data_IF_463206190173
#
_entry.id   IF_463206190173
#
_cell.length_a   1.000
_cell.length_b   1.000
_cell.length_c   1.000
_cell.angle_alpha   90.00
_cell.angle_beta   90.00
_cell.angle_gamma   90.00
#
_symmetry.space_group_name_H-M   'P 1'
#
loop_
_entity.id
_entity.type
_entity.pdbx_description
1 polymer ?
#
# COMPACT_ATOMS: atom_id res chain seq x y z
N UNK A 1 85.09 24.91 -53.84
CA UNK A 1 84.85 25.83 -53.05
C UNK A 1 84.16 26.87 -53.44
N UNK A 2 82.62 27.07 -53.57
CA UNK A 2 81.88 28.01 -53.59
C UNK A 2 81.15 28.43 -52.41
N UNK A 3 81.42 29.77 -51.85
CA UNK A 3 80.31 29.99 -50.57
C UNK A 3 79.16 30.54 -50.93
N UNK A 4 77.85 29.90 -50.32
CA UNK A 4 76.77 30.32 -50.25
C UNK A 4 76.44 31.72 -49.46
N UNK A 5 75.91 32.59 -50.24
CA UNK A 5 75.28 34.11 -49.27
C UNK A 5 74.21 34.15 -49.19
N UNK A 6 73.53 33.59 -48.22
CA UNK A 6 72.28 34.19 -47.33
C UNK A 6 71.86 35.21 -47.52
N UNK A 7 70.38 35.39 -48.30
CA UNK A 7 69.64 36.44 -48.45
C UNK A 7 68.71 36.91 -47.30
N UNK A 8 68.55 38.08 -46.75
CA UNK A 8 67.59 38.64 -45.18
C UNK A 8 66.07 38.23 -45.64
N UNK A 9 65.15 37.80 -44.67
CA UNK A 9 63.51 38.23 -45.10
C UNK A 9 63.09 39.39 -45.00
N UNK A 10 61.95 39.71 -45.83
CA UNK A 10 61.02 40.62 -45.80
C UNK A 10 59.63 40.14 -44.94
N UNK A 11 59.00 40.59 -44.02
CA UNK A 11 58.16 40.33 -43.04
C UNK A 11 56.62 40.61 -43.93
N UNK A 12 55.64 40.70 -43.87
CA UNK A 12 54.30 41.63 -43.41
C UNK A 12 53.58 40.50 -42.53
N UNK A 13 53.22 41.67 -41.18
CA UNK A 13 51.62 41.93 -40.75
C UNK A 13 51.31 41.00 -40.03
N UNK A 14 51.26 41.32 -38.45
CA UNK A 14 50.68 40.58 -37.88
C UNK A 14 48.70 40.54 -38.16
N UNK A 15 47.60 40.21 -36.79
CA UNK A 15 47.64 39.76 -35.66
C UNK A 15 46.63 38.62 -36.01
N UNK A 16 46.34 38.04 -34.32
CA UNK A 16 45.21 37.34 -33.89
C UNK A 16 45.37 36.14 -33.36
N UNK A 17 45.52 35.92 -32.16
CA UNK A 17 45.22 34.82 -31.29
C UNK A 17 44.08 34.67 -30.94
N UNK A 18 43.54 33.83 -31.87
CA UNK A 18 42.02 33.67 -31.71
C UNK A 18 41.77 32.42 -30.02
N UNK A 19 42.02 32.78 -29.09
CA UNK A 19 41.64 31.88 -28.07
C UNK A 19 40.29 30.56 -28.29
N UNK A 20 40.41 29.82 -27.61
CA UNK A 20 39.72 28.88 -27.82
C UNK A 20 38.22 28.74 -27.13
N UNK A 21 37.26 29.21 -28.28
CA UNK A 21 35.63 29.39 -27.85
C UNK A 21 35.29 28.19 -26.78
N UNK A 22 34.36 28.65 -25.45
CA UNK A 22 34.58 27.95 -24.32
C UNK A 22 33.33 26.92 -24.72
N UNK A 23 33.97 25.75 -24.21
CA UNK A 23 32.73 24.89 -24.57
C UNK A 23 31.73 24.56 -23.90
N UNK A 24 30.40 24.86 -24.64
CA UNK A 24 29.38 24.73 -23.94
C UNK A 24 28.51 23.90 -23.47
N UNK A 25 28.69 23.35 -22.43
CA UNK A 25 28.11 22.19 -21.60
C UNK A 25 26.92 22.23 -21.56
N UNK A 26 25.75 22.72 -22.41
CA UNK A 26 24.39 22.41 -22.23
C UNK A 26 23.75 21.92 -23.24
N UNK A 27 24.16 20.92 -23.88
CA UNK A 27 23.05 20.59 -24.67
C UNK A 27 21.88 20.02 -23.80
N UNK A 28 21.05 20.71 -23.69
CA UNK A 28 19.73 20.71 -22.82
C UNK A 28 18.37 19.44 -23.76
N UNK A 29 18.44 18.91 -22.76
CA UNK A 29 17.27 17.46 -22.96
C UNK A 29 16.01 18.85 -23.84
N UNK A 30 16.02 18.51 -25.24
CA UNK A 30 15.34 18.91 -26.55
C UNK A 30 14.36 17.64 -26.55
N UNK A 31 13.29 18.28 -27.39
CA UNK A 31 12.22 17.80 -27.61
C UNK A 31 12.54 16.48 -28.29
N UNK A 32 13.14 16.55 -29.40
CA UNK A 32 13.97 15.54 -30.21
C UNK A 32 14.25 14.27 -29.89
N UNK A 33 15.24 15.00 -28.78
CA UNK A 33 15.83 13.52 -27.96
C UNK A 33 15.29 13.01 -27.14
N UNK A 34 14.10 13.87 -26.29
CA UNK A 34 13.00 12.92 -25.63
C UNK A 34 12.50 12.20 -26.54
N UNK A 35 11.73 12.47 -27.84
CA UNK A 35 11.32 11.79 -28.38
C UNK A 35 11.62 10.48 -29.13
N UNK A 36 12.80 10.35 -29.43
CA UNK A 36 14.03 9.84 -30.00
C UNK A 36 14.36 8.57 -28.40
N UNK A 37 14.79 8.83 -27.44
CA UNK A 37 14.57 7.62 -26.42
C UNK A 37 13.33 6.97 -26.23
N UNK A 38 11.99 7.98 -26.12
CA UNK A 38 10.83 7.37 -25.69
C UNK A 38 10.30 6.75 -27.55
N UNK A 39 11.02 6.82 -28.06
CA UNK A 39 10.52 5.73 -29.67
C UNK A 39 11.74 4.55 -29.05
N UNK A 40 13.28 4.84 -28.63
CA UNK A 40 13.60 3.70 -28.54
C UNK A 40 13.32 2.55 -27.28
N UNK A 41 12.78 3.21 -26.30
CA UNK A 41 12.56 2.16 -25.19
C UNK A 41 11.23 1.79 -25.62
N UNK A 42 10.06 2.14 -26.80
CA UNK A 42 9.14 1.33 -27.01
C UNK A 42 9.27 0.61 -27.88
N UNK A 43 10.14 0.39 -28.72
CA UNK A 43 11.12 -0.65 -29.77
C UNK A 43 11.54 -1.65 -29.20
N UNK A 44 12.49 -1.54 -28.11
CA UNK A 44 13.20 -2.01 -27.36
C UNK A 44 12.23 -2.78 -26.35
N UNK A 45 11.07 -2.74 -25.71
CA UNK A 45 10.14 -3.24 -24.92
C UNK A 45 9.08 -4.22 -25.82
N UNK A 46 9.08 -3.67 -26.90
CA UNK A 46 8.37 -4.35 -27.91
C UNK A 46 9.01 -5.80 -28.46
N UNK A 47 10.30 -5.40 -28.51
CA UNK A 47 11.08 -6.23 -29.31
C UNK A 47 11.35 -7.70 -28.17
N UNK A 48 12.11 -6.92 -26.79
CA UNK A 48 11.90 -8.15 -25.70
C UNK A 48 10.60 -8.78 -25.30
N UNK A 49 9.05 -8.09 -25.50
CA UNK A 49 7.96 -8.59 -25.12
C UNK A 49 7.56 -9.72 -26.61
N UNK A 50 8.54 -9.26 -27.80
CA UNK A 50 7.95 -10.41 -28.47
C UNK A 50 8.96 -11.73 -28.69
N UNK A 51 10.34 -11.46 -28.49
CA UNK A 51 11.04 -12.25 -28.99
C UNK A 51 11.51 -13.08 -27.59
N UNK A 52 11.55 -12.35 -26.41
CA UNK A 52 12.20 -12.88 -25.11
C UNK A 52 10.71 -13.59 -23.99
N UNK A 53 10.03 -12.43 -24.29
CA UNK A 53 8.82 -13.04 -22.93
C UNK A 53 7.80 -13.68 -23.63
N UNK A 54 7.19 -13.27 -24.96
CA UNK A 54 6.15 -13.84 -25.20
C UNK A 54 6.08 -15.71 -25.82
N UNK A 55 7.56 -15.94 -26.31
CA UNK A 55 7.75 -17.25 -26.21
C UNK A 55 7.72 -18.39 -25.12
N UNK A 56 7.95 -17.51 -24.11
CA UNK A 56 8.44 -18.55 -23.03
C UNK A 56 6.98 -18.75 -21.92
N UNK A 57 6.54 -19.59 -21.73
CA UNK A 57 4.98 -20.24 -21.25
C UNK A 57 5.78 -19.21 -19.58
N UNK A 58 6.65 -19.12 -19.12
CA UNK A 58 7.18 -18.78 -17.65
C UNK A 58 6.93 -17.41 -17.60
N UNK A 59 7.06 -16.52 -19.13
CA UNK A 59 6.69 -15.32 -18.48
C UNK A 59 5.08 -14.93 -18.91
N UNK A 60 4.26 -15.41 -19.18
CA UNK A 60 2.86 -15.44 -19.23
C UNK A 60 2.73 -13.88 -18.45
N UNK A 61 3.26 -14.32 -16.86
CA UNK A 61 2.69 -13.23 -15.78
C UNK A 61 3.27 -11.71 -16.27
N UNK A 62 4.04 -11.33 -16.73
CA UNK A 62 4.37 -9.68 -17.28
C UNK A 62 3.68 -9.21 -18.13
N UNK A 63 3.19 -10.01 -18.66
CA UNK A 63 2.63 -9.44 -20.11
C UNK A 63 0.31 -10.01 -20.20
N UNK A 64 0.44 -11.02 -19.47
CA UNK A 64 -0.72 -11.36 -19.62
C UNK A 64 -1.75 -10.47 -18.07
N UNK A 65 -1.02 -10.87 -16.79
CA UNK A 65 -1.27 -11.03 -15.63
C UNK A 65 -2.17 -9.45 -15.38
N UNK A 66 -0.87 -8.76 -15.74
CA UNK A 66 -1.32 -7.25 -15.97
C UNK A 66 -2.43 -6.41 -16.42
N UNK A 67 -2.77 -7.27 -17.53
CA UNK A 67 -3.91 -6.60 -18.30
C UNK A 67 -5.35 -7.28 -17.12
N UNK A 68 -4.95 -9.00 -17.15
CA UNK A 68 -5.99 -9.08 -16.87
C UNK A 68 -6.61 -8.67 -15.05
N UNK A 69 -5.63 -8.78 -14.61
CA UNK A 69 -6.04 -7.82 -13.22
C UNK A 69 -7.04 -6.57 -13.80
N UNK A 70 -6.40 -5.97 -14.75
CA UNK A 70 -6.45 -4.29 -14.79
C UNK A 70 -8.51 -4.69 -15.53
N UNK A 71 -8.49 -5.33 -16.36
CA UNK A 71 -9.73 -5.64 -17.50
C UNK A 71 -10.65 -6.54 -16.46
N UNK A 72 -10.06 -7.39 -15.45
CA UNK A 72 -10.91 -8.07 -13.96
C UNK A 72 -11.37 -6.93 -13.42
N UNK A 73 -10.64 -6.25 -12.59
CA UNK A 73 -10.58 -5.17 -11.75
C UNK A 73 -11.31 -4.05 -12.32
N UNK A 74 -11.67 -3.35 -13.21
CA UNK A 74 -12.93 -2.61 -14.14
C UNK A 74 -13.71 -3.18 -14.16
N UNK A 75 -14.22 -4.67 -14.94
CA UNK A 75 -15.75 -5.43 -14.89
C UNK A 75 -15.89 -5.30 -13.89
N UNK A 76 -15.26 -5.77 -12.49
CA UNK A 76 -16.18 -5.64 -11.28
C UNK A 76 -16.01 -4.24 -10.50
N UNK A 77 -15.53 -2.97 -11.23
CA UNK A 77 -15.99 -1.93 -10.60
C UNK A 77 -17.14 -1.21 -11.47
N UNK A 78 -17.30 -1.95 -12.66
CA UNK A 78 -17.88 -1.48 -13.30
C UNK A 78 -19.59 -2.79 -13.01
N UNK A 79 -19.57 -4.02 -12.95
CA UNK A 79 -20.81 -4.82 -12.02
C UNK A 79 -21.14 -4.30 -10.82
N UNK A 80 -20.40 -3.59 -9.65
CA UNK A 80 -20.79 -3.12 -8.29
C UNK A 80 -20.52 -2.11 -8.50
N UNK A 81 -20.99 -0.81 -9.45
CA UNK A 81 -20.92 0.24 -9.78
C UNK A 81 -21.50 0.81 -8.83
N UNK A 82 -22.71 0.43 -8.45
CA UNK A 82 -24.27 1.05 -8.13
C UNK A 82 -23.63 0.83 -5.90
N UNK A 83 -22.59 -0.44 -5.82
CA UNK A 83 -22.50 -0.65 -4.46
C UNK A 83 -22.28 0.52 -3.85
N UNK A 84 -22.47 0.35 -2.66
CA UNK A 84 -22.61 1.35 -1.33
C UNK A 84 -20.97 0.95 -0.68
N UNK A 85 -20.46 2.01 -0.14
CA UNK A 85 -18.68 1.72 0.41
C UNK A 85 -18.75 0.66 1.54
N UNK A 86 -19.74 0.27 2.15
CA UNK A 86 -19.96 -0.59 2.87
C UNK A 86 -20.11 -1.93 2.46
N UNK A 87 -21.29 -2.37 1.31
CA UNK A 87 -21.28 -3.44 0.38
C UNK A 87 -20.42 -3.84 -0.03
N UNK A 88 -19.24 -2.67 -0.66
CA UNK A 88 -17.88 -2.93 -1.30
C UNK A 88 -16.77 -3.35 0.24
N UNK A 89 -17.60 -3.06 1.03
CA UNK A 89 -15.93 -3.55 2.15
C UNK A 89 -16.64 -4.76 2.63
N UNK A 90 -17.75 -5.21 3.04
CA UNK A 90 -18.81 -6.74 2.97
C UNK A 90 -17.91 -7.69 2.64
N UNK A 91 -18.23 -7.02 0.69
CA UNK A 91 -17.90 -8.04 -0.20
C UNK A 91 -16.30 -8.23 -0.11
N UNK A 92 -14.90 -7.45 0.33
CA UNK A 92 -14.00 -7.29 0.13
C UNK A 92 -13.40 -8.57 1.55
N UNK A 93 -13.98 -8.00 2.47
CA UNK A 93 -13.64 -8.12 3.96
C UNK A 93 -14.66 -9.33 4.54
N UNK A 94 -15.78 -9.75 4.06
CA UNK A 94 -16.42 -10.46 5.02
C UNK A 94 -16.88 -10.46 6.20
N UNK A 95 -16.60 -11.41 6.64
CA UNK A 95 -16.83 -11.32 8.41
C UNK A 95 -16.13 -10.20 9.05
N UNK A 96 -14.99 -10.13 8.89
CA UNK A 96 -14.26 -9.20 9.49
C UNK A 96 -14.68 -7.93 9.48
N UNK A 97 -15.35 -7.61 7.96
CA UNK A 97 -15.88 -6.05 8.30
C UNK A 97 -17.20 -5.86 8.90
N UNK A 98 -18.27 -6.89 8.57
CA UNK A 98 -19.27 -7.04 9.20
C UNK A 98 -19.24 -6.93 11.22
N UNK A 99 -18.05 -7.46 11.38
CA UNK A 99 -17.85 -7.62 13.19
C UNK A 99 -17.22 -6.11 13.43
N UNK A 100 -16.58 -5.73 12.94
CA UNK A 100 -16.40 -4.09 13.35
C UNK A 100 -17.22 -3.80 12.93
N UNK A 101 -17.92 -3.40 12.12
CA UNK A 101 -19.28 -2.56 12.00
C UNK A 101 -20.34 -2.96 13.29
N UNK A 102 -20.27 -4.11 13.48
CA UNK A 102 -20.96 -4.11 14.30
C UNK A 102 -21.07 -3.44 15.83
N UNK A 103 -19.45 -3.94 16.12
CA UNK A 103 -18.58 -2.99 17.32
C UNK A 103 -18.68 -1.46 17.07
N UNK A 104 -18.77 -1.15 16.07
CA UNK A 104 -19.25 0.11 15.96
C UNK A 104 -20.22 0.89 16.41
N UNK A 105 -21.67 -0.02 15.51
CA UNK A 105 -23.07 0.44 15.39
C UNK A 105 -23.41 0.23 16.72
N UNK A 106 -22.79 -0.92 17.74
CA UNK A 106 -23.03 -1.43 19.17
C UNK A 106 -22.56 -0.63 20.48
N UNK A 107 -21.86 0.68 20.33
CA UNK A 107 -21.06 1.43 21.16
C UNK A 107 -20.72 3.29 20.99
N UNK A 108 -20.91 3.69 22.31
CA UNK A 108 -20.79 5.15 22.06
C UNK A 108 -19.64 5.06 21.03
N UNK A 109 -19.81 6.96 20.50
CA UNK A 109 -18.55 7.56 19.56
C UNK A 109 -17.00 7.52 20.92
N UNK A 110 -17.10 7.97 22.20
CA UNK A 110 -16.11 8.01 22.96
C UNK A 110 -16.28 6.68 23.53
N UNK A 111 -15.86 5.50 23.25
CA UNK A 111 -16.05 3.69 23.76
C UNK A 111 -14.64 3.88 23.74
N UNK A 112 -13.73 3.13 24.88
CA UNK A 112 -12.39 2.60 24.61
C UNK A 112 -12.65 0.46 24.59
N UNK A 113 -12.66 0.15 23.62
CA UNK A 113 -12.87 -1.17 23.18
C UNK A 113 -12.08 -2.01 23.57
N UNK A 114 -11.93 -3.10 24.30
CA UNK A 114 -10.40 -3.86 24.01
C UNK A 114 -10.80 -5.29 23.30
N UNK A 115 -9.95 -4.97 21.96
CA UNK A 115 -10.35 -5.75 21.23
C UNK A 115 -9.34 -7.04 21.29
N UNK A 116 -9.77 -7.95 20.72
CA UNK A 116 -9.48 -9.62 21.25
C UNK A 116 -8.39 -9.67 20.07
N UNK A 117 -7.52 -10.67 20.87
CA UNK A 117 -6.10 -11.14 19.95
C UNK A 117 -6.18 -11.62 18.25
N UNK A 118 -5.33 -12.12 17.94
CA UNK A 118 -4.76 -12.96 16.58
C UNK A 118 -5.81 -13.97 16.93
N UNK A 119 -5.28 -14.50 18.02
CA UNK A 119 -5.49 -16.47 17.92
C UNK A 119 -7.12 -15.97 19.00
N UNK A 120 -7.61 -15.34 18.99
CA UNK A 120 -9.17 -15.14 19.01
C UNK A 120 -9.83 -15.30 17.32
N UNK A 121 -9.50 -14.57 16.95
CA UNK A 121 -9.59 -14.60 15.42
C UNK A 121 -9.43 -14.98 14.46
N UNK A 122 -8.29 -16.00 14.61
CA UNK A 122 -7.71 -17.15 13.94
C UNK A 122 -7.24 -18.33 15.05
N UNK A 123 -7.82 -19.07 15.37
CA UNK A 123 -7.55 -20.35 16.33
C UNK A 123 -6.99 -20.83 15.55
N UNK A 124 -5.96 -22.19 16.23
CA UNK A 124 -5.36 -22.74 15.43
C UNK A 124 -6.01 -24.23 14.96
N UNK A 125 -6.08 -24.99 13.78
CA UNK A 125 -7.18 -26.11 13.64
C UNK A 125 -8.45 -25.57 13.33
N UNK A 126 -9.18 -24.50 13.14
CA UNK A 126 -10.01 -24.37 12.98
C UNK A 126 -10.30 -23.37 11.71
N UNK A 127 -11.54 -23.37 10.59
CA UNK A 127 -11.54 -22.63 9.12
C UNK A 127 -11.73 -21.30 9.34
N UNK A 128 -10.46 -20.15 8.88
CA UNK A 128 -10.64 -19.44 8.92
C UNK A 128 -11.75 -18.34 8.41
N UNK A 129 -12.52 -18.04 9.25
CA UNK A 129 -13.86 -17.47 8.83
C UNK A 129 -13.52 -15.71 8.69
N UNK A 130 -12.38 -15.27 9.64
CA UNK A 130 -12.12 -13.76 9.07
C UNK A 130 -11.45 -13.76 7.94
N UNK A 131 -11.31 -12.46 6.97
CA UNK A 131 -10.24 -12.26 6.30
C UNK A 131 -9.36 -10.78 6.84
N UNK A 132 -7.95 -11.09 6.08
CA UNK A 132 -7.09 -9.60 6.58
C UNK A 132 -6.90 -10.04 7.86
N UNK A 133 -6.88 -8.85 8.55
CA UNK A 133 -6.24 -8.34 9.75
C UNK A 133 -7.18 -7.48 11.18
N UNK A 134 -8.10 -8.18 11.62
CA UNK A 134 -9.50 -7.24 12.83
C UNK A 134 -8.61 -7.06 13.56
N UNK A 135 -7.78 -8.25 13.97
CA UNK A 135 -6.86 -7.86 15.47
C UNK A 135 -5.83 -6.81 15.72
N UNK A 136 -5.37 -6.35 14.39
CA UNK A 136 -4.41 -5.26 14.16
C UNK A 136 -4.75 -3.82 14.50
N UNK A 137 -5.01 -3.27 15.47
CA UNK A 137 -5.08 -1.76 16.08
C UNK A 137 -5.16 -0.89 14.98
N UNK A 138 -4.09 -0.59 13.98
CA UNK A 138 -4.23 0.43 12.93
C UNK A 138 -5.45 0.17 11.94
N UNK A 139 -5.43 -1.02 11.45
CA UNK A 139 -6.28 -1.20 10.52
C UNK A 139 -7.28 -2.05 11.26
N UNK A 140 -8.29 -2.02 12.61
CA UNK A 140 -9.23 -1.84 13.37
C UNK A 140 -10.01 -0.44 13.49
N UNK A 141 -8.98 0.43 14.06
CA UNK A 141 -9.35 1.71 14.20
C UNK A 141 -9.40 2.62 12.85
N UNK A 142 -9.42 2.08 11.78
CA UNK A 142 -9.88 2.49 10.93
C UNK A 142 -11.31 2.21 10.54
N UNK A 143 -11.96 1.33 11.52
CA UNK A 143 -13.04 1.07 10.75
C UNK A 143 -13.78 1.88 12.02
N UNK A 144 -13.66 1.85 13.07
CA UNK A 144 -14.09 1.70 14.63
C UNK A 144 -14.26 3.19 14.78
N UNK A 145 -13.43 3.89 14.21
CA UNK A 145 -13.04 5.72 14.31
C UNK A 145 -14.77 6.21 14.75
N UNK A 146 -14.99 7.06 15.80
CA UNK A 146 -14.06 7.63 17.18
C UNK A 146 -13.47 6.63 17.97
N UNK A 147 -13.76 5.63 18.09
CA UNK A 147 -13.56 4.60 18.96
C UNK A 147 -12.31 4.39 19.19
N UNK A 148 -11.56 4.31 20.49
CA UNK A 148 -10.16 3.97 20.35
C UNK A 148 -10.09 2.69 21.02
N UNK A 149 -9.01 2.29 20.53
CA UNK A 149 -8.92 0.64 20.55
C UNK A 149 -7.99 0.19 21.34
N UNK A 150 -7.94 -0.92 22.17
CA UNK A 150 -6.48 -1.02 23.07
C UNK A 150 -6.63 -2.51 22.73
N UNK A 151 -5.39 -3.36 22.58
CA UNK A 151 -4.84 -4.30 22.75
C UNK A 151 -4.77 -5.08 23.85
N UNK A 152 -4.94 -6.95 23.97
CA UNK A 152 -4.73 -7.57 25.06
C UNK A 152 -3.20 -7.32 25.39
N UNK A 153 -2.08 -7.04 24.80
CA UNK A 153 -0.46 -6.83 25.18
C UNK A 153 -0.25 -5.21 25.35
N UNK A 154 -1.69 -4.84 25.40
CA UNK A 154 -1.20 -2.95 26.07
C UNK A 154 -2.30 -3.16 27.30
N UNK A 155 -2.46 -3.86 27.85
CA UNK A 155 -3.02 -4.05 28.93
C UNK A 155 -1.78 -3.96 30.57
N UNK A 156 -2.35 -2.67 31.05
CA UNK A 156 -1.06 -2.44 32.18
C UNK A 156 -0.21 -1.51 31.68
N UNK A 157 -0.22 -1.12 30.51
CA UNK A 157 1.22 -0.31 29.77
C UNK A 157 0.44 1.07 29.33
N UNK A 158 -0.82 0.93 29.12
CA UNK A 158 -1.23 2.56 28.93
C UNK A 158 -2.33 2.80 29.81
N UNK A 159 -2.15 4.49 30.14
CA UNK A 159 -3.36 5.02 30.55
C UNK A 159 -4.74 4.39 30.17
N UNK A 160 -4.57 3.86 28.76
CA UNK A 160 -6.19 3.76 28.30
C UNK A 160 -6.50 2.75 28.91
N UNK A 161 -5.44 1.50 29.29
CA UNK A 161 -6.11 0.04 29.66
C UNK A 161 -6.74 0.29 31.07
N UNK A 162 -6.69 1.59 31.88
CA UNK A 162 -8.24 1.36 32.72
C UNK A 162 -9.11 2.38 32.01
N UNK A 163 -9.37 2.50 31.30
CA UNK A 163 -10.28 3.40 30.75
C UNK A 163 -11.37 2.16 29.80
N UNK A 164 -11.07 1.09 29.69
CA UNK A 164 -11.51 0.23 28.82
C UNK A 164 -13.14 0.54 29.61
N UNK A 165 -14.39 1.01 28.40
CA UNK A 165 -15.45 0.46 28.63
C UNK A 165 -16.25 -0.56 28.11
N UNK A 166 -15.76 -1.20 26.51
CA UNK A 166 -16.18 -2.27 26.31
C UNK A 166 -15.21 -3.42 26.48
N UNK A 167 -15.47 -4.36 26.51
CA UNK A 167 -14.82 -6.10 25.40
C UNK A 167 -15.35 -6.43 24.50
N UNK A 168 -15.07 -6.29 23.69
CA UNK A 168 -15.10 -7.11 21.93
C UNK A 168 -14.66 -8.83 22.11
N UNK A 169 -16.01 -9.97 22.07
CA UNK A 169 -15.80 -11.13 22.28
C UNK A 169 -15.62 -11.61 20.49
N UNK A 170 -14.47 -12.51 20.05
CA UNK A 170 -14.35 -12.68 18.92
C UNK A 170 -14.58 -14.53 19.38
N UNK A 171 -15.16 -15.60 18.31
CA UNK A 171 -14.72 -16.79 18.52
C UNK A 171 -14.92 -17.39 20.27
N UNK A 172 -15.86 -16.81 21.21
CA UNK A 172 -16.08 -17.42 22.71
C UNK A 172 -15.04 -16.46 23.59
N UNK A 173 -13.95 -16.12 22.60
CA UNK A 173 -12.53 -15.67 23.58
C UNK A 173 -13.08 -13.85 23.80
N UNK A 174 -12.43 -13.58 25.01
CA UNK A 174 -12.97 -12.17 25.57
C UNK A 174 -13.65 -12.19 26.73
N UNK A 175 -14.79 -12.83 27.14
CA UNK A 175 -15.42 -13.18 28.23
C UNK A 175 -14.62 -13.15 29.39
N UNK A 176 -13.18 -13.36 29.79
CA UNK A 176 -12.58 -13.45 30.43
C UNK A 176 -12.10 -11.85 31.08
N UNK A 177 -12.25 -11.03 30.18
CA UNK A 177 -12.17 -10.10 30.72
C UNK A 177 -12.91 -9.10 30.79
N UNK A 178 -13.85 -9.40 31.45
CA UNK A 178 -15.70 -9.15 32.30
C UNK A 178 -15.35 -9.51 33.54
N UNK A 179 -16.32 -8.28 34.41
CA UNK A 179 -15.93 -8.25 35.71
C UNK A 179 -17.22 -8.86 36.25
N UNK A 180 -18.02 -9.87 35.52
CA UNK A 180 -19.20 -10.35 35.65
C UNK A 180 -19.43 -11.71 34.84
N UNK A 181 -20.23 -12.37 35.31
CA UNK A 181 -20.70 -13.52 34.55
C UNK A 181 -21.58 -13.21 33.39
N UNK A 182 -21.58 -13.94 32.48
CA UNK A 182 -22.90 -13.47 31.49
C UNK A 182 -23.16 -15.49 31.44
N UNK A 183 -24.00 -15.10 31.50
CA UNK A 183 -25.06 -16.66 31.28
C UNK A 183 -25.08 -17.42 29.69
N UNK A 184 -25.54 -16.15 28.66
CA UNK A 184 -25.64 -16.94 27.76
C UNK A 184 -24.30 -16.42 26.88
N UNK A 185 -23.01 -17.31 26.69
CA UNK A 185 -21.90 -16.80 25.91
C UNK A 185 -21.88 -16.83 24.08
N UNK A 186 -22.26 -16.08 23.20
CA UNK A 186 -22.20 -15.63 22.29
C UNK A 186 -20.83 -15.73 21.70
N UNK A 187 -20.71 -16.54 20.21
CA UNK A 187 -19.48 -16.37 20.02
C UNK A 187 -18.91 -14.84 19.21
N UNK A 188 -19.69 -14.23 19.09
CA UNK A 188 -19.46 -12.79 18.35
C UNK A 188 -20.31 -12.00 19.20
N UNK A 189 -19.69 -10.70 19.97
CA UNK A 189 -20.20 -10.11 20.88
C UNK A 189 -19.26 -8.91 21.29
N UNK A 190 -20.03 -7.65 21.83
CA UNK A 190 -19.35 -6.91 22.29
C UNK A 190 -20.19 -6.13 23.85
N UNK A 191 -19.58 -6.06 25.06
CA UNK A 191 -20.27 -6.00 26.18
C UNK A 191 -19.46 -4.93 26.91
N UNK A 192 -20.12 -4.46 27.67
CA UNK A 192 -19.64 -3.25 28.59
C UNK A 192 -18.82 -3.67 29.85
N UNK A 193 -18.05 -3.43 30.04
CA UNK A 193 -17.11 -3.47 31.27
C UNK A 193 -17.98 -3.64 32.71
N UNK A 194 -18.33 -2.74 32.70
CA UNK A 194 -19.52 -1.88 33.75
C UNK A 194 -21.09 -1.64 33.38
N UNK A 195 -22.05 -3.08 33.49
CA UNK A 195 -23.52 -3.38 32.88
C UNK A 195 -24.09 -1.85 33.71
N UNK A 196 -25.21 -1.22 32.54
CA UNK A 196 -25.56 -0.58 33.59
C UNK A 196 -26.69 -0.87 34.15
N UNK A 197 -26.55 -1.18 35.47
CA UNK A 197 -27.91 -1.11 36.24
C UNK A 197 -29.02 -1.00 35.76
#
# INVERSE_FOLDING_TARGET
MKNKTAQPAKKPAGKGKSAPAPQSWTAGITASWVIKNLLAVVIVAFLLNKLVLYPQPEYKWTYKWPYEMLTGNLEATRHYAATTTDQRFEMKLGLSYVYLRYLKESTPPNAVILLPSKEAFFPEGQERVFSGEPYNKLWATRFLYPRRVILTSELGKTPWSQKITHVAIANGVGYEYLNYEVPQKAPFAILPIHPKQ
#
